data_IF_041260015177
#
_entry.id   IF_041260015177
#
_cell.length_a   1.000
_cell.length_b   1.000
_cell.length_c   1.000
_cell.angle_alpha   90.00
_cell.angle_beta   90.00
_cell.angle_gamma   90.00
#
_symmetry.space_group_name_H-M   'P 1'
#
loop_
_entity.id
_entity.type
_entity.pdbx_description
1 polymer ?
#
# COMPACT_ATOMS: atom_id res chain seq x y z
N UNK A 1 -14.01 18.87 0.56
CA UNK A 1 -14.18 18.02 0.22
C UNK A 1 -15.57 17.90 -1.33
N UNK A 2 -14.85 17.24 -2.16
CA UNK A 2 -15.82 17.02 -3.56
C UNK A 2 -16.84 16.48 -3.12
N UNK A 3 -17.86 16.95 -3.70
CA UNK A 3 -19.58 16.53 -3.74
C UNK A 3 -19.58 15.36 -4.35
N UNK A 4 -19.20 15.10 -5.55
CA UNK A 4 -19.25 13.47 -6.21
C UNK A 4 -18.00 12.85 -6.88
N UNK A 5 -17.51 12.45 -7.68
CA UNK A 5 -16.45 11.32 -8.53
C UNK A 5 -16.17 12.43 -9.40
N UNK A 6 -16.75 13.34 -10.15
CA UNK A 6 -16.74 13.90 -11.21
C UNK A 6 -15.75 15.57 -10.76
N UNK A 7 -16.66 15.67 -9.53
CA UNK A 7 -15.68 16.66 -8.64
C UNK A 7 -14.19 16.50 -8.37
N UNK A 8 -14.26 15.07 -7.95
CA UNK A 8 -12.67 14.41 -7.56
C UNK A 8 -12.18 14.43 -8.77
N UNK A 9 -12.59 14.09 -9.91
CA UNK A 9 -11.23 14.04 -11.01
C UNK A 9 -11.12 15.17 -11.30
N UNK A 10 -11.83 16.31 -11.27
CA UNK A 10 -11.48 17.91 -11.66
C UNK A 10 -10.36 17.88 -10.99
N UNK A 11 -10.87 18.00 -9.47
CA UNK A 11 -9.74 18.65 -8.64
C UNK A 11 -8.01 17.94 -8.36
N UNK A 12 -8.17 16.73 -9.11
CA UNK A 12 -7.09 15.87 -9.23
C UNK A 12 -6.32 15.74 -10.32
N UNK A 13 -6.90 16.78 -11.67
CA UNK A 13 -6.57 16.43 -13.06
C UNK A 13 -6.61 15.51 -13.14
N UNK A 14 -7.33 14.18 -13.38
CA UNK A 14 -7.57 13.07 -14.04
C UNK A 14 -8.48 12.65 -14.55
N UNK A 15 -7.93 11.57 -15.44
CA UNK A 15 -9.36 11.10 -16.36
C UNK A 15 -10.79 10.83 -15.88
N UNK A 16 -11.58 11.13 -16.29
CA UNK A 16 -12.88 10.10 -15.96
C UNK A 16 -13.00 9.30 -15.42
N UNK A 17 -13.48 8.43 -14.83
CA UNK A 17 -13.52 7.06 -14.27
C UNK A 17 -12.42 6.77 -13.00
N UNK A 18 -11.42 7.39 -13.39
CA UNK A 18 -10.17 7.18 -12.67
C UNK A 18 -10.18 6.65 -10.85
N UNK A 19 -11.40 7.32 -10.58
CA UNK A 19 -11.54 7.38 -8.94
C UNK A 19 -12.77 6.70 -8.65
N UNK A 20 -13.39 6.59 -9.60
CA UNK A 20 -14.92 6.14 -9.51
C UNK A 20 -14.95 4.59 -8.27
N UNK A 21 -13.92 4.04 -7.87
CA UNK A 21 -13.84 3.00 -7.38
C UNK A 21 -12.88 3.44 -5.82
N UNK A 22 -12.72 4.56 -5.86
CA UNK A 22 -11.41 4.72 -4.75
C UNK A 22 -12.27 5.33 -3.63
N UNK A 23 -12.88 5.45 -2.70
CA UNK A 23 -13.16 5.88 -1.50
C UNK A 23 -12.53 7.11 -0.51
N UNK A 24 -10.86 7.23 -1.00
CA UNK A 24 -9.92 8.12 -0.31
C UNK A 24 -8.63 8.09 -1.53
N UNK A 25 -8.04 9.18 -1.24
CA UNK A 25 -6.63 9.51 -2.07
C UNK A 25 -6.53 10.82 -1.40
N UNK A 26 -4.69 10.25 -1.44
CA UNK A 26 -3.66 11.78 -0.77
C UNK A 26 -3.15 12.24 -1.73
N UNK A 27 -3.67 13.91 -1.74
CA UNK A 27 -2.73 14.26 -3.49
C UNK A 27 -2.57 15.60 -2.90
N UNK A 28 -1.68 16.54 -3.60
CA UNK A 28 -1.42 17.62 -3.96
C UNK A 28 -2.84 18.23 -4.41
N UNK A 29 -3.34 19.45 -3.65
CA UNK A 29 -4.45 20.35 -3.90
C UNK A 29 -4.39 21.01 -5.26
N UNK A 30 -2.99 21.50 -6.08
CA UNK A 30 -3.10 21.82 -6.92
C UNK A 30 -2.27 21.34 -7.85
N UNK A 31 -2.11 20.00 -8.12
CA UNK A 31 -1.01 19.22 -8.74
C UNK A 31 0.41 19.61 -8.64
N UNK A 32 1.02 20.13 -7.85
CA UNK A 32 2.14 20.22 -8.03
C UNK A 32 2.82 19.33 -7.20
N UNK A 33 3.84 19.00 -7.71
CA UNK A 33 4.90 17.46 -7.31
C UNK A 33 6.34 17.93 -6.87
N UNK A 34 6.18 19.37 -5.88
CA UNK A 34 7.16 19.38 -5.28
C UNK A 34 7.38 19.06 -4.05
N UNK A 35 8.57 19.06 -3.33
CA UNK A 35 8.50 18.83 -2.19
C UNK A 35 7.99 19.46 -1.17
N UNK A 36 7.68 18.91 -0.33
CA UNK A 36 6.63 19.50 0.78
C UNK A 36 5.49 20.41 0.58
N UNK A 37 4.97 19.92 -0.90
CA UNK A 37 3.74 20.79 -1.14
C UNK A 37 2.57 20.05 -0.24
N UNK A 38 1.83 21.62 0.39
CA UNK A 38 0.45 20.41 0.79
C UNK A 38 0.12 19.58 0.02
N UNK A 39 -0.42 18.48 0.81
CA UNK A 39 -1.73 17.75 0.40
C UNK A 39 -2.76 17.37 1.30
N UNK A 40 -4.04 17.22 0.45
CA UNK A 40 -5.45 16.79 1.17
C UNK A 40 -5.18 15.35 1.40
N UNK A 41 -6.35 14.95 1.94
CA UNK A 41 -7.46 13.56 1.78
C UNK A 41 -8.64 14.36 1.22
N UNK A 42 -8.82 13.64 -0.11
CA UNK A 42 -9.86 13.87 -0.53
C UNK A 42 -10.70 12.54 -0.54
N UNK A 43 -12.17 12.58 -0.18
CA UNK A 43 -12.69 11.49 0.18
C UNK A 43 -14.12 11.76 -1.11
N UNK A 44 -14.29 10.59 -1.42
CA UNK A 44 -15.15 9.81 -2.37
C UNK A 44 -16.57 9.36 -1.63
N UNK A 45 -17.33 10.11 -1.26
CA UNK A 45 -18.56 9.76 -0.22
C UNK A 45 -19.68 8.96 -1.45
N UNK A 46 -19.25 9.30 -2.45
CA UNK A 46 -19.90 7.61 -2.94
C UNK A 46 -19.67 6.46 -3.03
N UNK A 47 -18.55 6.42 -2.64
CA UNK A 47 -17.64 5.52 -2.13
C UNK A 47 -17.79 5.07 -0.45
N UNK A 48 -17.42 6.00 -0.03
CA UNK A 48 -17.12 5.78 1.11
C UNK A 48 -18.40 5.58 2.31
N UNK A 49 -19.49 6.50 1.53
CA UNK A 49 -20.59 6.15 2.58
C UNK A 49 -21.59 4.82 2.20
N UNK A 50 -20.94 3.67 1.39
CA UNK A 50 -20.99 2.64 1.23
C UNK A 50 -20.12 1.40 1.87
N UNK A 51 -19.48 1.70 2.37
CA UNK A 51 -18.33 1.00 3.53
C UNK A 51 -19.02 0.83 4.91
N UNK A 52 -18.75 -0.02 5.43
CA UNK A 52 -18.68 -0.47 6.66
C UNK A 52 -17.79 0.43 7.48
N UNK A 53 -18.28 0.82 8.86
CA UNK A 53 -17.15 1.42 9.77
C UNK A 53 -16.01 1.10 9.82
N UNK A 54 -15.58 -0.36 9.72
CA UNK A 54 -14.27 -0.61 9.85
C UNK A 54 -13.49 -0.15 8.63
N UNK A 55 -14.08 -0.89 7.25
CA UNK A 55 -13.51 -0.59 6.06
C UNK A 55 -13.32 1.28 5.67
N UNK A 56 -14.04 1.91 6.65
CA UNK A 56 -14.35 3.77 6.38
C UNK A 56 -12.84 3.50 6.83
N UNK A 57 -12.78 3.37 8.12
CA UNK A 57 -11.86 3.65 9.21
C UNK A 57 -10.06 2.80 8.68
N UNK A 58 -10.30 2.18 7.89
CA UNK A 58 -8.78 1.71 7.16
C UNK A 58 -8.66 2.19 6.04
N UNK A 59 -9.48 2.28 5.43
CA UNK A 59 -9.44 3.32 4.58
C UNK A 59 -9.01 5.11 4.08
N UNK A 60 -9.48 5.81 5.73
CA UNK A 60 -9.53 6.77 6.21
C UNK A 60 -7.45 7.45 6.84
N UNK A 61 -7.42 6.00 7.58
CA UNK A 61 -6.05 5.42 8.07
C UNK A 61 -5.03 5.55 7.09
N UNK A 62 -5.25 4.75 5.91
CA UNK A 62 -4.49 4.62 5.15
C UNK A 62 -3.80 6.04 4.27
N UNK A 63 -5.19 6.86 4.13
CA UNK A 63 -4.32 8.08 3.35
C UNK A 63 -4.30 9.25 4.65
N UNK A 64 -4.59 8.76 5.72
CA UNK A 64 -3.91 9.63 6.97
C UNK A 64 -2.57 8.88 7.11
N UNK A 65 -1.59 8.11 6.66
CA UNK A 65 -0.46 7.70 6.89
C UNK A 65 0.41 8.44 5.46
N UNK A 66 -0.30 8.32 4.45
CA UNK A 66 0.61 9.16 3.19
C UNK A 66 0.64 11.08 3.70
N UNK A 67 -0.72 11.25 3.75
CA UNK A 67 -0.77 12.32 4.71
C UNK A 67 0.66 12.97 5.39
N UNK A 68 0.52 12.17 6.68
CA UNK A 68 1.49 12.63 7.44
C UNK A 68 2.99 12.19 7.13
N UNK A 69 3.22 10.96 6.48
CA UNK A 69 4.75 10.86 6.06
C UNK A 69 5.38 11.50 4.96
N UNK A 70 3.89 12.47 4.32
CA UNK A 70 4.64 13.16 2.95
C UNK A 70 4.91 12.03 1.63
N UNK A 71 4.76 10.81 1.92
CA UNK A 71 4.79 10.22 0.98
C UNK A 71 4.63 10.49 -0.67
N UNK A 72 3.19 10.89 -0.99
CA UNK A 72 2.99 11.57 -2.08
C UNK A 72 4.12 12.20 -2.55
N UNK A 73 5.38 13.12 -2.17
CA UNK A 73 6.33 13.58 -2.79
C UNK A 73 7.48 12.65 -2.81
N UNK A 74 7.67 11.68 -2.29
CA UNK A 74 8.61 10.63 -2.65
C UNK A 74 8.80 10.07 -4.08
N UNK A 75 10.21 10.39 -4.68
CA UNK A 75 10.17 10.03 -5.72
C UNK A 75 11.34 9.08 -6.00
N UNK A 76 11.25 8.05 -4.86
CA UNK A 76 12.42 6.72 -5.25
C UNK A 76 12.00 5.93 -4.34
N UNK A 77 10.76 6.01 -3.26
CA UNK A 77 10.26 5.18 -2.55
C UNK A 77 9.04 3.72 -3.75
N UNK A 78 9.90 2.66 -3.59
CA UNK A 78 8.82 1.64 -4.01
C UNK A 78 7.34 1.55 -3.83
N UNK A 79 6.38 0.89 -4.91
CA UNK A 79 4.95 1.68 -4.05
C UNK A 79 5.13 0.36 -3.24
N UNK A 80 5.20 -0.84 -3.60
CA UNK A 80 4.45 -1.75 -2.49
C UNK A 80 5.64 -1.71 -0.88
N UNK A 81 6.31 -0.63 -0.94
CA UNK A 81 6.47 -0.27 0.57
C UNK A 81 5.88 0.86 1.24
N UNK A 82 5.25 2.16 0.23
CA UNK A 82 4.59 2.65 0.10
C UNK A 82 3.30 2.43 0.93
N UNK A 83 2.42 2.04 -0.08
CA UNK A 83 1.17 1.10 0.35
C UNK A 83 0.98 0.17 1.28
N UNK A 84 2.49 -0.61 1.10
CA UNK A 84 1.90 -2.15 1.98
C UNK A 84 2.14 -1.54 3.50
N UNK A 85 2.68 -0.62 3.76
CA UNK A 85 3.42 0.50 5.23
C UNK A 85 1.59 1.27 5.37
N UNK A 86 1.32 1.41 4.49
CA UNK A 86 -0.11 2.86 5.07
C UNK A 86 -0.77 1.27 5.08
N UNK A 87 -0.92 0.39 4.65
CA UNK A 87 -1.85 -1.20 4.70
C UNK A 87 -1.67 -1.60 6.31
N UNK A 88 -0.33 -1.76 6.92
CA UNK A 88 -0.20 -2.28 7.99
C UNK A 88 -0.28 -1.35 9.06
N UNK A 89 -0.42 -0.29 8.84
CA UNK A 89 -0.42 0.80 10.44
C UNK A 89 -1.96 0.87 9.97
N UNK A 90 -3.05 0.87 8.55
CA UNK A 90 -4.13 0.91 8.94
C UNK A 90 -5.22 -0.29 9.79
N UNK A 91 -4.71 -1.52 9.18
CA UNK A 91 -4.82 -2.61 9.89
C UNK A 91 -4.45 -3.46 10.89
N UNK A 92 -3.30 -3.11 11.63
CA UNK A 92 -2.68 -3.54 12.86
C UNK A 92 -3.08 -3.84 14.24
N UNK A 93 -4.80 -2.50 14.02
CA UNK A 93 -5.65 -2.40 15.57
C UNK A 93 -6.95 -3.42 15.26
N UNK A 94 -7.29 -3.87 13.58
CA UNK A 94 -7.81 -4.54 13.06
C UNK A 94 -8.09 -6.09 13.49
N UNK A 95 -8.94 -6.35 14.51
CA UNK A 95 -9.37 -7.47 14.77
C UNK A 95 -10.25 -8.79 13.59
N UNK A 96 -9.53 -8.66 12.15
CA UNK A 96 -9.59 -9.34 11.15
C UNK A 96 -8.73 -10.55 10.65
N UNK A 97 -9.45 -12.15 10.63
CA UNK A 97 -8.56 -12.43 10.25
C UNK A 97 -7.81 -12.41 8.71
N UNK A 98 -6.38 -12.71 8.76
CA UNK A 98 -5.64 -12.70 7.43
C UNK A 98 -6.18 -13.73 6.03
N UNK A 99 -7.18 -15.02 6.28
CA UNK A 99 -8.01 -15.57 5.49
C UNK A 99 -9.34 -14.65 4.52
N UNK A 100 -9.58 -12.94 5.84
CA UNK A 100 -10.19 -12.01 4.69
C UNK A 100 -9.27 -11.27 4.45
N UNK A 101 -8.62 -10.55 5.00
CA UNK A 101 -7.77 -9.45 4.64
C UNK A 101 -6.54 -9.34 3.47
N UNK A 102 -6.51 -10.67 3.17
CA UNK A 102 -5.33 -11.08 2.28
C UNK A 102 -6.16 -11.96 1.28
N UNK A 103 -7.44 -11.93 1.39
CA UNK A 103 -8.20 -13.05 0.11
C UNK A 103 -7.93 -13.40 -1.45
N UNK A 104 -7.49 -11.91 -1.88
CA UNK A 104 -7.00 -11.86 -2.96
C UNK A 104 -6.06 -12.54 -3.16
N UNK A 105 -5.00 -12.24 -2.49
CA UNK A 105 -3.82 -12.64 -3.12
C UNK A 105 -3.43 -13.82 -2.39
N UNK A 106 -3.86 -14.88 -1.33
CA UNK A 106 -4.66 -16.10 -1.54
C UNK A 106 -4.95 -16.87 -2.78
N UNK A 107 -6.28 -16.14 -3.38
CA UNK A 107 -6.45 -16.75 -4.29
C UNK A 107 -5.93 -16.58 -5.64
N UNK A 108 -4.97 -15.91 -5.51
CA UNK A 108 -3.83 -15.56 -6.95
C UNK A 108 -2.75 -16.83 -6.78
N UNK A 109 -2.37 -16.79 -5.91
CA UNK A 109 -1.29 -17.72 -5.28
C UNK A 109 -1.99 -19.22 -5.49
N UNK A 110 -2.81 -19.33 -5.05
CA UNK A 110 -3.91 -21.06 -5.40
C UNK A 110 -3.50 -21.13 -6.44
N UNK A 111 -4.16 -19.73 -7.95
CA UNK A 111 -4.31 -20.31 -8.98
C UNK A 111 -3.10 -20.21 -10.12
N UNK A 112 -2.31 -19.31 -9.88
CA UNK A 112 -1.43 -18.77 -10.61
C UNK A 112 0.33 -19.26 -10.05
N UNK A 113 0.34 -19.67 -8.74
CA UNK A 113 1.21 -20.01 -7.67
C UNK A 113 2.14 -18.23 -7.23
N UNK A 114 3.46 -19.03 -6.74
CA UNK A 114 3.86 -17.96 -5.89
C UNK A 114 4.26 -16.78 -6.65
N UNK A 115 4.78 -15.39 -6.36
CA UNK A 115 5.36 -14.44 -7.39
C UNK A 115 6.56 -14.75 -7.16
N UNK A 116 7.53 -14.85 -8.21
CA UNK A 116 8.94 -14.79 -8.47
C UNK A 116 9.98 -13.44 -8.35
N UNK A 117 8.70 -12.23 -7.95
CA UNK A 117 9.58 -10.95 -7.86
C UNK A 117 8.47 -9.90 -6.91
N UNK A 118 9.07 -9.34 -6.26
CA UNK A 118 8.98 -8.56 -5.60
C UNK A 118 7.33 -7.52 -6.50
N UNK A 119 6.10 -6.62 -6.06
CA UNK A 119 5.38 -6.05 -6.87
C UNK A 119 6.48 -4.65 -7.59
N UNK A 120 6.24 -4.51 -8.83
CA UNK A 120 6.82 -3.33 -9.35
C UNK A 120 5.96 -2.08 -9.07
N UNK A 121 6.35 -1.03 -9.25
CA UNK A 121 5.62 0.17 -9.35
C UNK A 121 4.15 0.19 -10.56
N UNK A 122 4.86 -0.33 -11.66
CA UNK A 122 4.19 -0.77 -13.25
C UNK A 122 2.76 -0.82 -12.72
N UNK A 123 2.77 -2.54 -11.57
CA UNK A 123 1.82 -2.92 -11.37
C UNK A 123 1.03 -2.58 -10.59
N UNK A 124 0.63 -1.24 -10.27
CA UNK A 124 0.11 -0.49 -9.16
C UNK A 124 -0.84 0.21 -10.49
N UNK A 125 -1.13 -0.22 -11.31
CA UNK A 125 -1.41 1.30 -12.61
C UNK A 125 -3.43 0.79 -12.77
N UNK A 126 -3.99 1.75 -12.44
CA UNK A 126 -5.50 2.00 -12.29
C UNK A 126 -5.84 1.31 -14.00
N UNK A 127 -6.22 0.09 -14.14
CA UNK A 127 -6.70 -0.43 -15.48
C UNK A 127 -6.19 -2.02 -14.99
N UNK A 128 -5.00 -1.95 -14.30
CA UNK A 128 -4.62 -3.53 -13.98
C UNK A 128 -5.83 -4.27 -13.27
N UNK A 129 -6.40 -5.44 -13.60
CA UNK A 129 -7.70 -5.79 -12.93
C UNK A 129 -7.47 -6.41 -11.81
N UNK A 130 -6.34 -6.29 -10.62
CA UNK A 130 -5.92 -7.02 -9.93
C UNK A 130 -5.00 -6.33 -8.67
N UNK A 131 -5.61 -4.76 -8.67
CA UNK A 131 -5.05 -3.96 -7.99
C UNK A 131 -5.18 -4.36 -6.54
N UNK A 132 -6.79 -4.77 -5.93
CA UNK A 132 -6.68 -5.17 -4.21
C UNK A 132 -5.40 -6.83 -4.44
N UNK A 133 -5.36 -7.25 -5.05
CA UNK A 133 -4.02 -8.26 -4.70
C UNK A 133 -3.51 -8.01 -4.73
N UNK A 134 -2.86 -6.46 -5.81
CA UNK A 134 -1.23 -6.22 -5.24
C UNK A 134 -0.77 -5.36 -3.87
N UNK A 135 -2.05 -4.45 -3.62
CA UNK A 135 -2.17 -3.77 -2.24
C UNK A 135 -2.16 -4.74 -1.07
N UNK A 136 -3.12 -5.77 -1.03
CA UNK A 136 -2.80 -6.71 -0.52
C UNK A 136 -1.34 -8.02 -0.37
N UNK A 137 -0.84 -7.85 -1.48
CA UNK A 137 0.59 -8.51 -1.56
C UNK A 137 1.60 -7.40 -0.86
N UNK A 138 1.57 -5.91 -0.69
CA UNK A 138 2.57 -5.33 -0.56
C UNK A 138 2.29 -5.30 1.21
N UNK A 139 1.14 -5.09 1.37
CA UNK A 139 0.29 -5.32 2.91
C UNK A 139 1.19 -6.78 3.59
N UNK A 140 1.07 -7.86 2.69
CA UNK A 140 1.81 -8.82 3.11
C UNK A 140 3.91 -8.96 2.95
N UNK A 141 4.44 -7.85 2.65
CA UNK A 141 5.67 -7.61 2.25
C UNK A 141 6.09 -6.89 3.92
N UNK A 142 5.23 -5.94 3.58
CA UNK A 142 5.02 -4.82 5.39
C UNK A 142 5.36 -5.87 6.26
N UNK A 143 4.27 -7.09 6.85
CA UNK A 143 3.63 -7.91 7.56
C UNK A 143 5.49 -8.66 7.77
N UNK A 144 6.04 -9.19 6.59
CA UNK A 144 6.77 -10.15 6.49
C UNK A 144 8.09 -9.90 7.01
N UNK A 145 8.21 -7.85 6.98
CA UNK A 145 9.45 -7.24 7.97
C UNK A 145 9.06 -6.64 8.98
N UNK A 146 7.56 -6.69 9.54
CA UNK A 146 7.57 -6.30 10.90
C UNK A 146 7.64 -7.86 11.47
N UNK A 147 7.02 -9.03 11.08
CA UNK A 147 6.93 -9.88 11.72
C UNK A 147 8.94 -10.36 12.28
N UNK A 148 9.95 -9.92 11.18
CA UNK A 148 11.34 -10.41 11.05
C UNK A 148 11.87 -9.04 12.29
N UNK A 149 11.96 -7.66 12.15
CA UNK A 149 12.50 -6.68 12.70
C UNK A 149 11.32 -6.04 13.85
N UNK A 150 10.22 -5.74 13.88
CA UNK A 150 9.36 -5.14 14.34
C UNK A 150 8.93 -3.78 14.49
N UNK A 151 7.13 -3.23 14.52
CA UNK A 151 6.59 -2.12 14.10
C UNK A 151 8.15 -1.08 13.60
N UNK A 152 8.58 -1.20 14.54
CA UNK A 152 9.76 0.08 14.82
C UNK A 152 11.11 -0.09 13.46
N UNK A 153 11.42 -1.64 12.90
CA UNK A 153 12.31 -1.72 12.40
C UNK A 153 11.63 -1.35 11.30
N UNK A 154 10.43 -1.95 10.89
CA UNK A 154 9.71 -1.37 9.80
C UNK A 154 9.68 0.59 9.21
N UNK A 155 9.08 1.45 10.44
CA UNK A 155 8.74 2.37 10.18
C UNK A 155 10.53 3.09 9.87
N UNK A 156 11.45 2.36 10.50
CA UNK A 156 12.34 3.36 10.26
C UNK A 156 13.11 2.53 8.76
N UNK A 157 13.00 1.40 7.93
CA UNK A 157 13.24 1.76 6.90
C UNK A 157 12.27 2.13 6.16
N UNK A 158 10.76 2.62 6.23
CA UNK A 158 10.00 2.96 5.50
C UNK A 158 10.54 5.08 5.12
N UNK A 159 11.04 5.58 6.69
CA UNK A 159 11.14 6.55 6.59
C UNK A 159 12.25 6.91 5.86
N UNK A 160 13.86 6.39 6.31
CA UNK A 160 14.61 6.01 5.22
C UNK A 160 14.41 6.06 4.28
N UNK A 161 14.08 5.12 3.39
CA UNK A 161 13.09 5.02 2.03
C UNK A 161 12.85 6.24 1.42
N UNK A 162 11.74 6.84 2.20
CA UNK A 162 11.54 8.34 2.05
C UNK A 162 12.00 8.95 1.61
N UNK A 163 12.76 9.58 2.97
CA UNK A 163 14.12 10.57 2.46
C UNK A 163 14.97 10.09 1.13
N UNK A 164 14.95 9.11 0.80
CA UNK A 164 15.51 8.76 -0.55
C UNK A 164 16.86 7.71 -0.02
N UNK A 165 16.96 7.14 0.48
CA UNK A 165 18.40 6.00 0.86
C UNK A 165 17.57 5.03 0.07
N UNK A 166 18.80 4.18 -1.19
CA UNK A 166 18.21 3.08 -1.19
C UNK A 166 17.64 1.75 -1.00
N UNK A 167 16.86 1.25 -0.96
CA UNK A 167 16.11 -0.04 -0.36
C UNK A 167 16.68 -1.14 0.10
N UNK A 168 17.47 -1.37 -1.11
CA UNK A 168 18.39 -2.59 -0.79
C UNK A 168 19.53 -2.31 0.58
N UNK A 169 19.66 -0.88 0.55
CA UNK A 169 20.81 -0.35 1.88
C UNK A 169 20.07 -0.75 2.80
N UNK A 170 19.09 0.27 2.71
CA UNK A 170 18.52 0.10 4.08
C UNK A 170 17.73 -1.07 4.23
N UNK A 171 17.33 -1.68 4.03
CA UNK A 171 17.03 -3.52 4.35
C UNK A 171 18.55 -4.00 4.29
N UNK A 172 19.56 -3.50 4.11
CA UNK A 172 20.89 -4.45 4.36
C UNK A 172 20.74 -3.78 6.29
N UNK A 173 20.62 -3.02 6.22
CA UNK A 173 21.12 -1.87 7.18
C UNK A 173 20.09 -2.57 8.56
N UNK A 174 18.78 -2.34 7.98
CA UNK A 174 17.51 -2.55 9.46
C UNK A 174 17.24 -3.96 9.31
N UNK A 175 17.79 -4.92 8.72
CA UNK A 175 17.08 -6.39 8.68
C UNK A 175 18.06 -7.46 8.23
N UNK A 176 19.19 -6.97 8.01
CA UNK A 176 20.29 -8.02 7.75
C UNK A 176 20.00 -8.12 5.85
N UNK A 177 19.02 -8.24 5.61
CA UNK A 177 18.53 -8.74 3.98
C UNK A 177 18.91 -8.23 2.81
N UNK A 178 19.21 -9.28 1.72
CA UNK A 178 18.99 -8.81 0.70
C UNK A 178 17.62 -8.35 0.06
N UNK A 179 17.41 -7.90 -1.16
CA UNK A 179 16.24 -8.15 -1.85
C UNK A 179 15.52 -9.72 -1.89
N UNK A 180 16.38 -10.34 -2.43
CA UNK A 180 16.52 -11.65 -2.76
C UNK A 180 15.84 -12.65 -1.38
N UNK A 181 16.51 -12.24 0.01
CA UNK A 181 16.00 -12.57 0.93
C UNK A 181 14.60 -11.84 1.35
N UNK A 182 14.10 -10.71 1.13
CA UNK A 182 12.81 -10.47 1.26
C UNK A 182 12.35 -11.15 0.68
N UNK A 183 12.04 -11.30 -0.77
CA UNK A 183 11.38 -12.34 -1.92
C UNK A 183 11.10 -13.59 -1.26
N UNK A 184 12.05 -14.22 -0.78
CA UNK A 184 12.11 -15.75 -0.17
C UNK A 184 11.13 -15.59 1.14
N UNK A 185 11.22 -14.96 2.04
CA UNK A 185 10.62 -14.79 2.84
C UNK A 185 9.31 -14.42 2.92
N UNK A 186 8.69 -13.64 2.28
CA UNK A 186 7.56 -12.99 1.70
C UNK A 186 7.04 -14.03 0.60
N UNK A 187 7.50 -15.17 0.12
CA UNK A 187 6.73 -16.28 -1.10
C UNK A 187 6.25 -17.16 0.21
N UNK A 188 7.49 -17.33 1.04
CA UNK A 188 6.91 -18.53 2.66
C UNK A 188 5.86 -17.67 3.31
N UNK A 189 5.73 -16.66 3.31
CA UNK A 189 4.82 -16.07 3.89
C UNK A 189 3.29 -16.56 3.42
N UNK A 190 3.51 -16.33 1.80
CA UNK A 190 2.58 -15.99 1.20
C UNK A 190 1.91 -17.73 0.62
N UNK A 191 3.15 -18.52 0.47
CA UNK A 191 2.74 -20.12 0.64
C UNK A 191 2.35 -20.33 1.62
N UNK A 192 2.07 -20.02 3.21
CA UNK A 192 1.82 -20.53 4.18
C UNK A 192 0.00 -20.00 4.24
N UNK A 193 -0.33 -18.80 3.97
CA UNK A 193 -1.21 -18.21 3.86
C UNK A 193 -2.41 -18.98 2.90
N UNK A 194 -1.97 -18.95 1.76
CA UNK A 194 -2.64 -19.96 0.71
C UNK A 194 -2.50 -21.59 1.08
N UNK A 195 -1.63 -21.79 2.21
CA UNK A 195 -1.55 -23.17 2.08
C UNK A 195 -1.25 -24.57 1.09
N UNK A 196 -0.45 -23.66 0.32
CA UNK A 196 0.21 -24.00 -0.63
C UNK A 196 1.83 -24.67 -0.43
N UNK A 197 2.45 -25.27 -1.45
CA UNK A 197 4.17 -25.70 -1.25
C UNK A 197 4.67 -24.31 -1.42
N UNK A 198 6.21 -24.19 -1.13
CA UNK A 198 7.30 -23.37 -1.44
C UNK A 198 7.65 -23.20 -3.49
#
# INVERSE_FOLDING_TARGET
>A
MPEDGEQLHRVLGADRGAYDSIAAVTAPVDGTTAPRSPVHVFVNRAVLDGLDRVAAQVVMTHEAVHAVTGAVGARNAPLWLVEGFADHVALRDVDLPESRTAAQVIRQVKRDGLPDRLPADSDFSPGAGHLGTLYEGAWQVAETLADRGGDDALATLYREVLDGAGTADALRRGFGWSEDDLLAAWRSRLAALAGVPE
#
